data_IF_576764173604
#
_entry.id   IF_576764173604
#
_cell.length_a   1.000
_cell.length_b   1.000
_cell.length_c   1.000
_cell.angle_alpha   90.00
_cell.angle_beta   90.00
_cell.angle_gamma   90.00
#
_symmetry.space_group_name_H-M   'P 1'
#
loop_
_entity.id
_entity.type
_entity.pdbx_description
1 polymer ?
#
# COMPACT_ATOMS: atom_id res chain seq x y z
N UNK A 1 -27.47 -4.28 -11.34
CA UNK A 1 -27.23 -3.09 -11.28
C UNK A 1 -25.46 -3.01 -11.58
N UNK A 2 -25.12 -2.32 -13.28
CA UNK A 2 -23.38 -3.02 -13.07
C UNK A 2 -22.29 -1.30 -12.40
N UNK A 3 -21.97 -1.96 -11.67
CA UNK A 3 -20.91 -0.54 -11.47
C UNK A 3 -20.01 -0.59 -12.25
N UNK A 4 -19.11 0.27 -12.91
CA UNK A 4 -18.44 -0.03 -14.03
C UNK A 4 -17.25 1.14 -12.53
N UNK A 5 -16.55 0.83 -12.02
CA UNK A 5 -15.65 1.71 -11.27
C UNK A 5 -14.69 0.90 -11.86
N UNK A 6 -13.58 1.59 -12.72
CA UNK A 6 -12.51 0.79 -13.53
C UNK A 6 -11.75 1.90 -14.64
N UNK A 7 -11.23 3.11 -13.87
CA UNK A 7 -10.66 3.74 -15.29
C UNK A 7 -10.36 5.10 -14.93
N UNK A 8 -9.51 5.47 -13.37
CA UNK A 8 -9.60 6.33 -12.84
C UNK A 8 -7.91 6.74 -12.20
N UNK A 9 -6.99 5.66 -12.38
CA UNK A 9 -5.67 6.15 -11.88
C UNK A 9 -4.93 5.77 -12.83
N UNK A 10 -5.06 5.82 -14.34
CA UNK A 10 -3.84 5.81 -15.14
C UNK A 10 -3.73 7.03 -15.80
N UNK A 11 -4.55 7.94 -16.07
CA UNK A 11 -4.32 9.52 -16.39
C UNK A 11 -3.38 10.47 -15.67
N UNK A 12 -3.24 10.43 -14.84
CA UNK A 12 -1.95 11.39 -14.01
C UNK A 12 -0.52 11.33 -14.29
N UNK A 13 -0.29 10.36 -14.79
CA UNK A 13 1.55 10.26 -14.56
C UNK A 13 1.84 11.00 -15.96
N UNK A 14 1.24 11.39 -17.26
CA UNK A 14 1.88 11.50 -18.35
C UNK A 14 1.67 12.78 -18.66
N UNK A 15 1.70 13.76 -18.09
CA UNK A 15 2.06 15.30 -18.57
C UNK A 15 2.63 16.13 -17.97
N UNK A 16 4.17 15.69 -17.70
CA UNK A 16 5.24 16.18 -17.67
C UNK A 16 6.17 16.67 -17.95
N UNK A 17 6.22 17.06 -19.28
CA UNK A 17 7.21 17.11 -20.70
C UNK A 17 7.47 17.90 -20.99
N UNK A 18 6.90 19.33 -20.98
CA UNK A 18 6.89 20.61 -22.02
C UNK A 18 8.08 21.95 -20.97
N UNK A 19 9.20 21.62 -20.40
CA UNK A 19 10.07 22.61 -20.06
C UNK A 19 10.13 23.63 -21.12
N UNK A 20 9.99 25.11 -20.95
CA UNK A 20 10.48 25.88 -22.26
C UNK A 20 11.64 25.81 -21.88
N UNK A 21 12.28 25.79 -23.24
CA UNK A 21 13.45 25.99 -23.53
C UNK A 21 14.71 27.47 -23.16
N UNK A 22 15.44 27.12 -22.13
CA UNK A 22 16.70 27.91 -21.90
C UNK A 22 16.75 28.73 -22.60
N UNK A 23 16.56 30.09 -22.89
CA UNK A 23 17.21 31.55 -23.31
C UNK A 23 18.69 31.43 -23.17
N UNK A 24 19.45 31.23 -24.24
CA UNK A 24 20.73 31.34 -24.22
C UNK A 24 20.83 32.75 -23.95
N UNK A 25 21.85 33.32 -22.58
CA UNK A 25 22.22 33.96 -22.52
C UNK A 25 23.55 34.94 -23.54
N UNK A 26 23.47 35.64 -24.48
CA UNK A 26 24.58 36.10 -25.54
C UNK A 26 25.26 36.91 -23.99
N UNK A 27 26.83 36.07 -24.29
CA UNK A 27 27.48 36.47 -23.01
C UNK A 27 28.11 38.38 -24.20
N UNK A 28 27.93 39.07 -22.82
CA UNK A 28 28.63 40.41 -22.89
C UNK A 28 30.15 40.62 -23.38
N UNK A 29 29.98 42.08 -23.85
CA UNK A 29 31.21 42.09 -25.10
C UNK A 29 32.33 42.23 -23.40
N UNK A 30 33.46 42.13 -23.38
CA UNK A 30 34.64 42.89 -22.34
C UNK A 30 34.77 44.25 -22.38
N UNK A 31 34.58 45.13 -21.66
CA UNK A 31 34.93 46.57 -21.32
C UNK A 31 36.73 46.97 -21.71
N UNK A 32 36.79 47.81 -22.48
CA UNK A 32 37.47 47.81 -23.02
C UNK A 32 38.86 48.53 -22.07
N UNK A 33 40.43 48.53 -22.00
CA UNK A 33 40.97 49.00 -20.85
C UNK A 33 41.20 50.73 -20.81
N UNK A 34 41.06 51.64 -20.31
CA UNK A 34 41.18 52.80 -20.26
C UNK A 34 40.58 53.64 -19.79
N UNK A 35 39.91 54.20 -18.66
CA UNK A 35 39.30 55.32 -18.38
C UNK A 35 39.58 55.14 -16.66
N UNK A 36 40.85 56.12 -16.00
CA UNK A 36 40.90 56.37 -14.99
C UNK A 36 39.50 57.12 -14.21
N UNK A 37 38.32 56.75 -13.65
CA UNK A 37 37.85 57.32 -13.03
C UNK A 37 38.14 57.62 -11.56
N UNK A 38 37.83 59.04 -11.26
CA UNK A 38 37.97 59.31 -9.89
C UNK A 38 37.67 58.57 -8.78
N UNK A 39 38.12 57.74 -7.83
CA UNK A 39 37.92 57.86 -6.58
C UNK A 39 36.07 57.81 -6.13
N UNK A 40 35.42 57.67 -6.50
CA UNK A 40 33.93 58.51 -5.90
C UNK A 40 33.79 57.41 -4.80
N UNK A 41 33.70 57.98 -3.63
CA UNK A 41 33.87 57.24 -2.03
C UNK A 41 32.25 57.50 -2.35
N UNK A 42 31.87 56.08 -2.75
CA UNK A 42 30.45 55.49 -2.65
C UNK A 42 29.72 55.40 -1.25
N UNK A 43 28.57 55.94 -0.98
CA UNK A 43 27.74 55.84 0.20
C UNK A 43 28.15 54.49 1.25
N UNK A 44 28.68 55.56 2.45
CA UNK A 44 28.10 54.17 3.34
C UNK A 44 27.32 53.90 3.36
N UNK A 45 27.17 52.29 2.99
CA UNK A 45 26.05 51.44 3.10
C UNK A 45 25.64 51.26 4.41
N UNK A 46 24.85 51.75 4.94
CA UNK A 46 24.15 51.41 6.40
C UNK A 46 23.78 49.63 6.37
N UNK A 47 25.11 49.37 7.06
CA UNK A 47 24.97 47.56 6.53
C UNK A 47 23.18 47.17 7.70
N UNK A 48 22.44 46.44 6.60
CA UNK A 48 21.23 46.23 7.57
C UNK A 48 21.21 45.83 8.74
N UNK A 49 20.34 45.91 9.85
CA UNK A 49 20.58 45.65 11.38
C UNK A 49 20.93 44.47 11.33
N UNK A 50 21.50 43.53 12.15
CA UNK A 50 21.63 41.89 12.17
C UNK A 50 20.13 41.65 12.42
N UNK A 51 19.17 40.54 11.50
CA UNK A 51 18.55 39.88 11.58
C UNK A 51 17.79 39.24 13.50
N UNK A 52 16.88 39.70 14.35
CA UNK A 52 17.02 39.24 15.68
C UNK A 52 16.94 37.64 15.61
N UNK A 53 17.90 37.17 16.25
CA UNK A 53 17.96 35.71 16.76
C UNK A 53 16.66 35.08 16.47
N UNK A 54 16.92 34.11 15.02
CA UNK A 54 15.81 33.39 14.59
C UNK A 54 15.29 32.48 16.18
N UNK A 55 14.02 32.67 16.23
CA UNK A 55 13.60 32.04 17.34
C UNK A 55 13.67 30.44 17.03
N UNK A 56 14.15 29.65 18.44
CA UNK A 56 14.50 28.52 18.27
C UNK A 56 13.81 27.42 17.66
N UNK A 57 14.02 27.23 16.05
CA UNK A 57 13.33 26.36 15.75
C UNK A 57 12.99 25.44 16.32
N UNK A 58 11.23 25.03 16.06
CA UNK A 58 10.34 24.33 16.75
C UNK A 58 10.21 23.23 15.76
N UNK A 59 11.53 22.77 15.56
CA UNK A 59 11.50 21.63 14.33
C UNK A 59 10.00 20.45 14.68
N UNK A 60 9.73 20.19 13.55
CA UNK A 60 8.98 19.50 14.00
C UNK A 60 9.46 18.07 14.26
N UNK A 61 8.76 16.90 14.64
CA UNK A 61 9.25 15.82 15.35
C UNK A 61 9.61 14.96 14.01
N UNK A 62 10.94 14.42 14.54
CA UNK A 62 11.45 13.28 13.11
C UNK A 62 10.53 12.15 12.92
N UNK A 63 10.20 11.95 12.03
CA UNK A 63 9.24 10.71 11.87
C UNK A 63 10.25 9.61 11.58
N UNK A 64 11.57 9.98 11.03
CA UNK A 64 12.25 8.91 10.06
C UNK A 64 12.88 8.52 11.79
N UNK A 65 12.93 8.31 13.21
CA UNK A 65 13.37 7.90 14.34
C UNK A 65 12.86 6.13 14.03
N UNK A 66 14.18 5.00 15.20
CA UNK A 66 13.58 3.82 15.08
C UNK A 66 12.51 4.23 16.16
N UNK A 67 11.56 3.23 15.47
CA UNK A 67 9.89 3.19 16.38
C UNK A 67 9.28 1.71 16.25
N UNK A 68 8.47 1.35 17.14
CA UNK A 68 7.97 0.24 17.02
C UNK A 68 6.59 0.76 17.10
N UNK A 69 5.67 -0.18 16.33
CA UNK A 69 3.79 0.04 16.19
C UNK A 69 3.46 -0.86 16.24
N UNK A 70 2.23 -1.21 17.20
CA UNK A 70 1.07 -2.52 17.08
C UNK A 70 0.18 -1.99 16.95
N UNK A 71 -0.43 -2.77 15.60
CA UNK A 71 -1.76 -2.00 14.84
C UNK A 71 -2.68 -3.16 15.20
N UNK A 72 -3.78 -2.50 15.52
CA UNK A 72 -5.03 -3.38 15.33
C UNK A 72 -6.57 -2.64 14.15
N UNK A 73 -6.78 -3.69 13.69
CA UNK A 73 -7.72 -2.72 12.18
C UNK A 73 -9.41 -3.97 12.25
N UNK A 74 -10.35 -3.15 11.91
CA UNK A 74 -11.56 -3.96 11.66
C UNK A 74 -11.47 -4.10 10.41
N UNK A 75 -11.44 -5.40 9.71
CA UNK A 75 -11.79 -6.05 8.42
C UNK A 75 -13.40 -6.16 8.25
N UNK A 76 -13.58 -4.92 7.87
CA UNK A 76 -15.33 -5.19 7.54
C UNK A 76 -15.73 -4.95 6.23
N UNK A 77 -14.35 -5.07 5.83
CA UNK A 77 -14.08 -5.24 3.32
C UNK A 77 -15.07 -6.33 3.37
N UNK A 78 -15.47 -6.60 2.07
CA UNK A 78 -15.27 -7.41 1.06
C UNK A 78 -15.13 -8.94 1.57
N UNK A 79 -15.62 -9.77 1.83
CA UNK A 79 -15.33 -11.15 1.67
C UNK A 79 -14.43 -11.78 0.95
N UNK A 80 -13.26 -12.54 1.13
CA UNK A 80 -12.66 -12.83 0.34
C UNK A 80 -13.27 -14.03 -0.42
N UNK A 81 -12.97 -14.21 -1.93
CA UNK A 81 -13.45 -15.24 -2.56
C UNK A 81 -12.58 -15.86 -2.97
N UNK A 82 -12.46 -17.01 -3.31
CA UNK A 82 -11.96 -17.98 -4.54
C UNK A 82 -12.86 -18.29 -6.17
N UNK A 83 -12.38 -17.67 -7.30
CA UNK A 83 -12.81 -18.26 -8.10
C UNK A 83 -12.02 -19.33 -8.95
N UNK A 84 -12.97 -20.33 -9.86
CA UNK A 84 -12.19 -20.78 -10.81
C UNK A 84 -11.85 -19.95 -12.31
N UNK A 85 -10.34 -20.09 -12.30
CA UNK A 85 -9.73 -20.08 -13.06
C UNK A 85 -9.79 -20.69 -14.58
N UNK A 86 -9.00 -20.65 -15.60
CA UNK A 86 -9.19 -21.31 -16.87
C UNK A 86 -8.52 -23.06 -16.88
N UNK A 87 -8.88 -23.82 -17.29
CA UNK A 87 -8.21 -25.50 -17.18
C UNK A 87 -7.09 -25.80 -17.71
N UNK A 88 -6.14 -26.03 -17.62
CA UNK A 88 -4.97 -26.77 -19.12
C UNK A 88 -5.68 -28.32 -18.98
N UNK A 89 -5.85 -28.23 -20.50
CA UNK A 89 -6.65 -29.37 -21.50
C UNK A 89 -5.25 -29.74 -22.06
N UNK A 90 -5.02 -31.19 -22.59
CA UNK A 90 -4.55 -31.05 -24.05
C UNK A 90 -5.30 -31.26 -25.20
N UNK A 91 -5.18 -30.61 -26.17
CA UNK A 91 -6.02 -31.48 -27.20
C UNK A 91 -5.36 -32.57 -28.31
N UNK A 92 -6.20 -32.90 -29.26
CA UNK A 92 -6.09 -33.81 -30.10
C UNK A 92 -4.71 -34.45 -30.31
N UNK A 93 -3.74 -33.37 -30.52
CA UNK A 93 -2.16 -33.15 -30.77
C UNK A 93 -0.96 -33.30 -29.82
N UNK A 94 -1.66 -34.08 -28.86
CA UNK A 94 -0.62 -33.22 -27.41
C UNK A 94 -0.43 -31.67 -26.70
N UNK A 95 -1.24 -30.85 -27.33
CA UNK A 95 -0.62 -29.62 -26.66
C UNK A 95 -1.70 -29.19 -25.59
N UNK A 96 -0.95 -28.30 -25.13
CA UNK A 96 -1.76 -27.24 -24.21
C UNK A 96 -2.57 -26.55 -24.46
N UNK A 97 -4.05 -26.60 -24.20
CA UNK A 97 -4.59 -25.67 -24.75
C UNK A 97 -5.58 -25.12 -23.56
N UNK A 98 -5.52 -24.00 -23.43
CA UNK A 98 -6.37 -23.14 -22.01
C UNK A 98 -8.14 -23.62 -22.41
N UNK A 99 -8.61 -24.10 -21.25
CA UNK A 99 -10.16 -24.23 -21.93
C UNK A 99 -10.71 -23.51 -20.74
N UNK A 100 -11.62 -22.69 -20.73
CA UNK A 100 -12.49 -21.96 -19.63
C UNK A 100 -13.23 -22.88 -18.56
N UNK A 101 -13.11 -22.63 -17.20
CA UNK A 101 -13.47 -23.55 -16.64
C UNK A 101 -15.01 -24.02 -17.18
N UNK A 102 -15.09 -25.45 -17.13
CA UNK A 102 -16.68 -26.29 -17.25
C UNK A 102 -17.82 -25.67 -16.58
N UNK A 103 -17.55 -25.22 -15.55
CA UNK A 103 -18.56 -25.10 -14.77
C UNK A 103 -17.33 -23.60 -13.60
N UNK A 104 -18.57 -22.68 -13.27
CA UNK A 104 -18.13 -21.50 -13.11
C UNK A 104 -17.92 -21.68 -11.42
N UNK A 105 -17.24 -21.78 -11.05
CA UNK A 105 -16.87 -22.13 -9.44
C UNK A 105 -16.52 -20.89 -8.99
N UNK A 106 -17.27 -20.08 -8.44
CA UNK A 106 -16.93 -19.06 -7.33
C UNK A 106 -17.63 -19.03 -5.92
N UNK A 107 -16.91 -19.11 -5.24
CA UNK A 107 -17.56 -19.39 -3.50
C UNK A 107 -16.75 -18.09 -2.89
N UNK A 108 -17.94 -17.18 -2.08
CA UNK A 108 -17.63 -16.27 -1.19
C UNK A 108 -17.63 -16.95 0.11
N UNK A 109 -16.19 -16.52 0.70
CA UNK A 109 -16.01 -16.98 2.17
C UNK A 109 -17.13 -16.46 3.22
N UNK A 110 -17.76 -16.72 4.16
CA UNK A 110 -18.84 -16.52 5.32
C UNK A 110 -18.33 -15.68 6.68
N UNK A 111 -17.00 -16.26 6.67
CA UNK A 111 -16.37 -16.30 8.12
C UNK A 111 -15.78 -14.30 7.52
N UNK A 112 -16.22 -13.73 8.88
CA UNK A 112 -15.40 -11.85 9.27
C UNK A 112 -14.38 -12.04 10.48
N UNK A 113 -13.22 -11.72 9.50
CA UNK A 113 -12.07 -11.70 10.93
C UNK A 113 -12.72 -10.28 11.58
N UNK A 114 -12.49 -10.80 13.01
CA UNK A 114 -12.63 -9.78 14.29
C UNK A 114 -11.30 -8.86 13.66
N UNK A 115 -10.30 -8.05 15.02
CA UNK A 115 -9.68 -7.30 15.00
C UNK A 115 -8.60 -8.06 14.24
N UNK A 116 -7.91 -7.54 13.44
CA UNK A 116 -6.64 -7.91 12.42
C UNK A 116 -5.87 -7.42 13.19
N UNK A 117 -4.71 -7.79 14.04
CA UNK A 117 -3.21 -7.77 14.58
C UNK A 117 -2.19 -7.42 13.28
N UNK A 118 -1.53 -6.33 13.67
CA UNK A 118 -0.36 -6.02 13.30
C UNK A 118 0.74 -5.46 13.69
N UNK A 119 1.89 -5.40 13.23
CA UNK A 119 3.21 -5.09 13.56
C UNK A 119 4.07 -4.02 12.59
N UNK A 120 4.56 -2.87 13.05
CA UNK A 120 5.14 -2.45 12.15
C UNK A 120 7.08 -1.61 13.09
N UNK A 121 7.72 -2.11 12.28
CA UNK A 121 8.92 -1.40 12.63
C UNK A 121 9.57 0.00 11.72
N UNK A 122 9.97 0.60 12.42
CA UNK A 122 10.39 1.72 11.41
C UNK A 122 11.71 2.05 11.57
N UNK A 123 12.76 1.91 11.19
CA UNK A 123 14.48 1.70 10.82
C UNK A 123 14.82 3.32 10.21
N UNK A 124 15.36 4.15 10.93
CA UNK A 124 16.01 5.45 10.29
C UNK A 124 16.90 4.87 9.36
N UNK A 125 16.83 6.13 7.85
CA UNK A 125 17.50 5.30 6.85
C UNK A 125 18.31 7.19 6.87
N UNK A 126 19.54 7.01 5.92
CA UNK A 126 20.25 8.35 5.32
C UNK A 126 19.49 9.37 5.29
N UNK A 127 19.31 10.71 5.49
CA UNK A 127 19.13 11.83 4.80
C UNK A 127 17.47 11.81 5.24
N UNK A 128 16.73 11.42 6.49
CA UNK A 128 15.42 11.06 7.09
C UNK A 128 14.56 10.62 6.04
N UNK A 129 15.56 9.87 5.67
CA UNK A 129 14.35 8.70 5.14
C UNK A 129 13.89 6.80 5.87
N UNK A 130 13.38 6.33 5.88
CA UNK A 130 13.05 5.38 6.54
C UNK A 130 12.81 3.91 5.73
N UNK A 131 13.29 3.06 6.27
CA UNK A 131 13.07 1.61 6.53
C UNK A 131 11.52 1.19 7.20
N UNK A 132 10.62 0.95 6.79
CA UNK A 132 9.58 0.05 7.06
C UNK A 132 9.30 -1.18 6.77
N UNK A 133 9.38 -1.70 8.15
CA UNK A 133 8.84 -3.54 7.77
C UNK A 133 7.38 -3.93 8.68
N UNK A 134 6.48 -4.25 7.97
CA UNK A 134 5.44 -4.40 8.32
C UNK A 134 4.89 -5.91 8.23
N UNK A 135 3.75 -6.37 9.06
CA UNK A 135 3.07 -7.36 9.18
C UNK A 135 2.15 -7.34 9.90
N UNK A 136 0.83 -8.16 8.74
CA UNK A 136 -0.69 -8.31 9.59
C UNK A 136 -0.82 -10.09 9.33
N UNK A 137 -1.50 -10.60 9.99
CA UNK A 137 -1.90 -11.86 9.96
C UNK A 137 -3.98 -11.86 10.06
N UNK A 138 -4.78 -12.54 9.37
CA UNK A 138 -6.10 -12.71 9.65
C UNK A 138 -6.30 -14.30 9.39
N UNK A 139 -7.19 -14.58 10.19
CA UNK A 139 -8.38 -15.82 9.70
C UNK A 139 -9.72 -15.13 10.04
N UNK A 140 -10.50 -16.27 9.30
CA UNK A 140 -11.85 -16.46 9.49
C UNK A 140 -12.54 -17.88 9.15
N UNK A 141 -13.91 -18.28 9.62
CA UNK A 141 -14.23 -19.11 9.22
C UNK A 141 -15.81 -18.78 9.21
N UNK A 142 -16.46 -19.68 8.73
CA UNK A 142 -18.36 -19.76 8.43
C UNK A 142 -18.29 -20.59 8.01
N UNK A 143 -19.55 -20.69 7.61
CA UNK A 143 -20.28 -22.15 6.66
C UNK A 143 -20.87 -20.99 6.06
N UNK A 144 -21.21 -22.47 4.79
CA UNK A 144 -22.19 -21.92 3.74
C UNK A 144 -22.81 -22.91 3.01
N UNK A 145 -24.21 -22.80 2.44
CA UNK A 145 -24.67 -24.37 1.43
C UNK A 145 -24.29 -23.50 0.53
N UNK A 146 -23.87 -25.22 -0.03
CA UNK A 146 -23.37 -24.27 -1.44
C UNK A 146 -24.61 -24.27 -2.74
N UNK A 147 -24.97 -22.97 -3.39
CA UNK A 147 -25.91 -22.91 -3.94
C UNK A 147 -25.40 -23.52 -5.92
N UNK A 148 -25.13 -23.97 -6.27
CA UNK A 148 -24.64 -24.46 -7.12
C UNK A 148 -22.97 -25.56 -7.11
N UNK A 149 -23.28 -26.54 -8.08
CA UNK A 149 -22.22 -27.51 -7.86
C UNK A 149 -20.85 -27.00 -7.99
N UNK A 150 -19.99 -27.13 -7.14
CA UNK A 150 -18.63 -26.10 -7.21
C UNK A 150 -17.10 -27.36 -7.16
N UNK A 151 -16.34 -27.32 -7.74
CA UNK A 151 -15.12 -27.58 -8.02
C UNK A 151 -14.05 -27.14 -7.58
N UNK A 152 -13.45 -27.24 -6.00
CA UNK A 152 -12.54 -26.45 -5.46
C UNK A 152 -11.07 -27.49 -4.64
N UNK A 153 -9.93 -26.78 -5.33
CA UNK A 153 -8.46 -27.64 -5.20
C UNK A 153 -9.00 -29.18 -5.01
N UNK A 154 -9.76 -29.37 -6.03
CA UNK A 154 -10.14 -31.20 -6.28
C UNK A 154 -10.83 -31.41 -5.90
N UNK A 155 -11.57 -30.83 -4.98
CA UNK A 155 -13.16 -31.57 -3.67
C UNK A 155 -13.70 -30.48 -4.68
N UNK A 156 -14.90 -31.96 -5.19
CA UNK A 156 -15.97 -32.15 -5.81
C UNK A 156 -17.32 -31.68 -4.73
N UNK A 157 -17.98 -30.47 -4.76
CA UNK A 157 -18.86 -30.13 -3.76
C UNK A 157 -20.53 -30.17 -4.62
N UNK A 158 -21.32 -30.57 -4.37
CA UNK A 158 -22.92 -30.29 -4.67
C UNK A 158 -23.38 -29.82 -4.28
N UNK A 159 -24.80 -29.14 -5.24
CA UNK A 159 -26.17 -28.24 -4.65
C UNK A 159 -26.11 -28.47 -3.12
N UNK A 160 -26.57 -27.65 -2.30
CA UNK A 160 -27.07 -28.25 -1.36
C UNK A 160 -26.22 -28.66 0.28
N UNK A 161 -25.14 -28.99 -0.35
CA UNK A 161 -23.78 -29.50 0.32
C UNK A 161 -23.70 -28.33 1.70
N UNK A 162 -23.95 -28.81 2.61
CA UNK A 162 -23.36 -27.70 4.07
C UNK A 162 -21.87 -27.88 3.97
N UNK A 163 -21.14 -26.70 3.70
CA UNK A 163 -19.51 -26.25 3.49
C UNK A 163 -18.95 -25.31 4.66
N UNK A 164 -18.31 -25.85 5.58
CA UNK A 164 -17.61 -24.99 6.00
C UNK A 164 -16.15 -24.59 5.78
N UNK A 165 -16.12 -23.23 5.77
CA UNK A 165 -15.05 -22.88 5.11
C UNK A 165 -14.48 -22.29 6.26
N UNK A 166 -12.57 -22.02 5.64
CA UNK A 166 -11.84 -21.17 6.73
C UNK A 166 -10.90 -20.64 5.50
N UNK A 167 -10.42 -19.71 6.02
CA UNK A 167 -9.40 -18.84 5.04
C UNK A 167 -8.22 -18.23 6.12
N UNK A 168 -7.22 -18.12 5.72
CA UNK A 168 -5.84 -17.17 6.66
C UNK A 168 -5.08 -16.71 5.50
N UNK A 169 -5.28 -14.95 5.73
CA UNK A 169 -4.48 -14.41 5.01
C UNK A 169 -3.10 -13.87 6.02
N UNK A 170 -2.07 -14.11 5.20
CA UNK A 170 -0.80 -13.03 6.26
C UNK A 170 0.26 -12.12 4.92
N UNK A 171 0.70 -10.81 5.14
CA UNK A 171 1.09 -10.26 4.53
C UNK A 171 2.23 -9.51 5.25
N UNK A 172 3.40 -9.62 4.80
CA UNK A 172 4.60 -8.89 4.94
C UNK A 172 4.91 -7.90 4.19
N UNK A 173 5.93 -6.55 4.64
CA UNK A 173 5.83 -5.56 3.44
C UNK A 173 6.81 -4.75 3.84
N UNK A 174 8.23 -4.74 3.05
CA UNK A 174 8.83 -3.60 3.19
C UNK A 174 9.20 -2.30 2.33
N UNK A 175 9.09 -1.73 3.07
CA UNK A 175 9.18 0.10 2.26
C UNK A 175 10.22 0.78 2.53
N UNK A 176 10.85 1.20 1.54
CA UNK A 176 11.60 2.16 1.52
C UNK A 176 11.24 3.65 1.57
N UNK A 177 10.79 4.58 2.10
CA UNK A 177 10.65 5.77 2.23
C UNK A 177 11.20 6.95 2.09
N UNK A 178 11.22 7.60 1.13
CA UNK A 178 11.73 8.53 0.62
C UNK A 178 11.15 9.88 0.31
N UNK A 179 11.59 10.89 1.65
CA UNK A 179 11.49 12.05 1.72
C UNK A 179 11.62 12.63 0.28
N UNK A 180 10.25 13.17 -0.88
CA UNK A 180 10.37 13.53 -1.95
C UNK A 180 10.12 15.28 -1.67
N UNK A 181 8.95 15.92 -0.72
CA UNK A 181 8.86 16.82 -0.69
C UNK A 181 8.47 17.35 0.82
N UNK A 182 8.87 18.21 1.49
CA UNK A 182 9.21 19.69 0.68
C UNK A 182 11.04 19.23 0.31
N UNK A 183 11.14 20.22 -0.18
CA UNK A 183 12.83 20.66 -0.36
C UNK A 183 12.96 22.04 -0.60
N UNK A 184 13.69 22.80 0.35
CA UNK A 184 14.44 21.87 1.13
C UNK A 184 13.62 21.36 2.39
N UNK A 185 14.49 20.74 3.12
CA UNK A 185 13.59 19.61 4.17
C UNK A 185 13.27 20.27 5.10
N UNK A 186 13.70 21.71 5.29
CA UNK A 186 13.38 22.75 6.50
C UNK A 186 11.85 22.95 6.63
N UNK A 187 10.83 22.95 5.48
CA UNK A 187 9.45 23.44 5.60
C UNK A 187 8.79 22.14 6.23
N UNK A 188 7.52 22.63 6.96
CA UNK A 188 8.00 22.20 8.20
C UNK A 188 6.25 21.22 8.43
N UNK A 189 5.29 21.68 7.99
CA UNK A 189 3.60 21.18 7.59
C UNK A 189 3.30 20.34 7.09
N UNK A 190 4.07 20.40 5.70
CA UNK A 190 3.56 18.81 4.57
C UNK A 190 4.80 18.59 4.20
N UNK A 191 4.58 17.17 4.41
CA UNK A 191 5.65 16.05 4.10
C UNK A 191 5.00 15.40 2.89
N UNK A 192 5.80 15.11 2.03
CA UNK A 192 5.24 13.93 0.93
C UNK A 192 6.41 13.18 0.78
N UNK A 193 6.16 11.53 1.06
CA UNK A 193 6.98 10.62 1.09
C UNK A 193 6.82 9.80 -0.47
N UNK A 194 7.66 9.38 -1.23
CA UNK A 194 7.51 8.39 -1.94
C UNK A 194 8.19 6.78 -1.84
N UNK A 195 7.29 6.02 -1.79
CA UNK A 195 7.09 4.45 -1.16
C UNK A 195 7.25 3.25 -1.99
N UNK A 196 8.92 2.93 -1.96
CA UNK A 196 8.95 1.62 -2.43
C UNK A 196 8.92 0.32 -1.84
N UNK A 197 8.22 -0.28 -2.10
CA UNK A 197 7.74 -1.74 -1.58
C UNK A 197 7.73 -2.57 -2.16
N UNK A 198 8.36 -3.63 -1.39
CA UNK A 198 8.05 -4.67 -1.59
C UNK A 198 7.41 -5.65 -0.57
N UNK A 199 5.96 -6.66 -1.60
CA UNK A 199 4.89 -7.22 -0.64
C UNK A 199 5.40 -8.96 -0.56
N UNK A 200 4.59 -9.64 0.74
CA UNK A 200 4.21 -10.89 0.31
C UNK A 200 3.38 -10.88 0.73
N UNK A 201 2.23 -11.84 -0.03
CA UNK A 201 1.20 -12.11 0.54
C UNK A 201 0.43 -13.75 0.25
N UNK A 202 0.33 -14.36 1.27
CA UNK A 202 0.02 -15.76 1.16
C UNK A 202 -1.45 -15.67 1.82
N UNK A 203 -2.41 -16.36 1.17
CA UNK A 203 -3.94 -16.92 1.29
C UNK A 203 -3.77 -18.39 1.47
N UNK A 204 -4.07 -18.87 2.42
CA UNK A 204 -4.58 -20.25 2.46
C UNK A 204 -5.96 -20.76 2.94
N UNK A 205 -6.80 -21.40 2.31
CA UNK A 205 -7.60 -22.03 2.04
C UNK A 205 -7.94 -23.32 2.59
N UNK A 206 -9.07 -23.59 3.34
CA UNK A 206 -9.91 -24.97 3.71
C UNK A 206 -11.07 -25.02 3.39
N UNK A 207 -11.32 -26.00 3.13
CA UNK A 207 -13.10 -26.77 2.61
C UNK A 207 -13.48 -27.67 3.31
N UNK A 208 -14.56 -28.16 4.47
CA UNK A 208 -14.72 -28.97 4.96
C UNK A 208 -16.08 -29.47 4.76
N UNK A 209 -16.77 -30.28 4.23
CA UNK A 209 -17.99 -30.91 3.72
C UNK A 209 -18.59 -31.89 4.52
N UNK A 210 -18.81 -31.92 6.43
CA UNK A 210 -18.75 -32.63 7.21
C UNK A 210 -20.20 -33.76 6.79
N UNK A 211 -20.85 -33.42 5.87
CA UNK A 211 -22.49 -34.08 6.03
C UNK A 211 -22.71 -34.68 4.49
N UNK A 212 -21.28 -34.86 3.48
CA UNK A 212 -21.01 -35.78 2.45
C UNK A 212 -21.36 -36.96 2.26
N UNK A 213 -21.70 -38.02 2.36
CA UNK A 213 -21.71 -39.41 2.28
C UNK A 213 -20.35 -39.98 1.63
N UNK A 214 -20.44 -39.62 0.56
CA UNK A 214 -19.42 -40.13 -0.55
C UNK A 214 -17.91 -39.01 -1.10
N UNK A 215 -17.28 -39.62 -1.25
CA UNK A 215 -16.27 -39.33 -1.83
C UNK A 215 -14.79 -38.13 -0.74
N UNK A 216 -14.15 -37.48 -0.99
CA UNK A 216 -13.53 -36.62 -0.08
C UNK A 216 -13.91 -35.55 0.28
N UNK A 217 -14.51 -35.39 1.86
CA UNK A 217 -15.09 -34.30 2.27
C UNK A 217 -14.17 -32.70 2.81
N UNK A 218 -13.00 -33.02 2.38
CA UNK A 218 -11.83 -31.75 2.72
C UNK A 218 -11.36 -31.07 1.26
N UNK A 219 -11.00 -30.15 1.04
CA UNK A 219 -10.01 -29.93 0.36
C UNK A 219 -9.66 -28.69 0.87
N UNK A 220 -8.20 -28.00 0.63
CA UNK A 220 -7.58 -26.83 0.69
C UNK A 220 -6.12 -26.51 -0.22
N UNK A 221 -6.48 -24.97 -0.30
CA UNK A 221 -4.83 -24.94 -1.02
C UNK A 221 -4.87 -23.33 -0.81
N UNK A 222 -3.25 -22.59 -1.15
CA UNK A 222 -3.14 -21.69 -0.55
C UNK A 222 -2.21 -21.26 -2.21
N UNK A 223 -2.07 -19.63 -2.41
CA UNK A 223 -1.92 -18.81 -2.83
C UNK A 223 -0.94 -17.82 -2.49
N UNK A 224 0.06 -17.90 -3.11
CA UNK A 224 1.43 -16.98 -2.82
C UNK A 224 1.61 -15.62 -3.67
N UNK A 225 1.52 -14.69 -3.64
CA UNK A 225 1.71 -13.17 -4.28
C UNK A 225 3.03 -12.41 -3.62
N UNK A 226 3.82 -12.30 -4.63
CA UNK A 226 5.33 -11.24 -4.33
C UNK A 226 4.66 -10.48 -5.10
N UNK A 227 5.13 -9.32 -4.32
CA UNK A 227 4.40 -7.70 -5.43
C UNK A 227 5.78 -6.65 -5.49
N UNK A 228 6.39 -6.34 -6.20
CA UNK A 228 6.62 -4.97 -6.04
C UNK A 228 5.71 -4.15 -6.31
N UNK A 229 5.22 -2.62 -5.47
CA UNK A 229 4.83 -1.64 -5.29
C UNK A 229 5.08 -0.41 -5.19
N UNK A 230 4.56 0.80 -5.71
CA UNK A 230 4.97 1.98 -5.47
C UNK A 230 4.05 3.10 -4.87
N UNK A 231 4.23 4.06 -4.03
CA UNK A 231 2.92 4.63 -3.82
C UNK A 231 3.57 6.21 -3.01
N UNK A 232 2.56 6.59 -2.53
CA UNK A 232 2.80 8.25 -1.76
C UNK A 232 2.03 8.36 -0.42
N UNK A 233 2.95 8.97 -0.40
CA UNK A 233 2.36 8.93 1.98
C UNK A 233 2.67 10.72 1.76
N UNK A 234 1.48 11.56 1.94
CA UNK A 234 1.28 12.41 2.16
C UNK A 234 1.23 13.11 3.59
N UNK A 235 2.06 13.93 4.38
CA UNK A 235 1.61 13.77 5.44
C UNK A 235 1.47 15.60 6.39
N UNK A 236 0.79 15.93 7.09
CA UNK A 236 0.40 17.17 7.16
C UNK A 236 0.42 17.09 8.89
N UNK A 237 1.20 18.38 9.35
CA UNK A 237 1.47 18.88 10.92
C UNK A 237 0.34 19.44 11.11
N UNK A 238 -0.66 19.39 11.77
CA UNK A 238 -1.72 20.57 12.00
C UNK A 238 -0.56 21.48 13.15
N UNK A 239 -0.62 20.56 14.32
CA UNK A 239 0.31 21.10 15.35
C UNK A 239 1.47 20.08 15.89
N UNK A 240 2.70 20.47 16.73
CA UNK A 240 3.79 19.28 16.69
C UNK A 240 3.42 18.03 17.54
N UNK A 241 2.15 18.06 18.15
CA UNK A 241 1.74 16.78 18.40
C UNK A 241 0.64 16.03 17.94
N UNK A 242 -0.16 16.84 16.60
CA UNK A 242 -1.34 16.36 15.74
C UNK A 242 -0.45 16.07 14.23
N UNK A 243 -0.81 15.08 13.85
CA UNK A 243 -0.08 14.62 12.59
C UNK A 243 -1.37 14.12 11.64
N UNK A 244 -1.92 14.55 10.30
CA UNK A 244 -2.90 13.74 9.54
C UNK A 244 -1.56 13.11 8.81
N UNK A 245 -1.94 11.68 8.32
CA UNK A 245 -1.06 10.62 7.27
C UNK A 245 -1.93 9.93 6.30
N UNK A 246 -1.38 10.26 5.14
CA UNK A 246 -2.32 9.10 4.52
C UNK A 246 -0.80 8.44 3.45
N UNK A 247 -0.71 7.08 3.57
CA UNK A 247 0.18 6.45 2.52
C UNK A 247 -1.17 5.27 1.66
N UNK A 248 -0.71 5.37 0.36
CA UNK A 248 -1.35 4.59 -0.75
C UNK A 248 0.03 3.68 -1.61
N UNK A 249 -0.77 2.94 -1.85
CA UNK A 249 0.42 1.86 -2.42
C UNK A 249 -0.10 0.35 -3.25
N UNK A 250 0.52 0.63 -4.16
CA UNK A 250 -0.28 -0.72 -5.02
C UNK A 250 0.57 -0.73 -6.79
N UNK A 251 0.64 -2.04 -6.72
CA UNK A 251 0.84 -2.59 -8.07
C UNK A 251 -0.39 -3.57 -8.89
N UNK A 252 0.05 -3.34 -10.11
CA UNK A 252 -1.32 -4.59 -11.24
C UNK A 252 -0.67 -4.56 -12.10
N UNK A 253 -0.14 -6.18 -12.47
CA UNK A 253 -0.43 -6.66 -13.78
C UNK A 253 -1.50 -6.75 -14.66
N UNK A 254 -1.88 -6.53 -15.72
CA UNK A 254 -3.18 -6.49 -16.29
C UNK A 254 -3.42 -8.12 -16.61
N UNK A 255 -4.26 -8.44 -16.17
CA UNK A 255 -4.57 -9.97 -16.66
C UNK A 255 -3.61 -11.34 -15.48
N UNK A 256 -3.18 -10.85 -14.69
CA UNK A 256 -2.28 -11.21 -13.73
C UNK A 256 -2.94 -11.39 -12.42
N UNK A 257 -2.41 -10.23 -11.59
CA UNK A 257 -2.97 -9.99 -10.50
C UNK A 257 -2.58 -8.67 -10.06
N UNK A 258 -3.49 -8.27 -9.19
CA UNK A 258 -3.34 -6.28 -8.44
C UNK A 258 -3.23 -6.85 -6.88
N UNK A 259 -2.72 -5.47 -6.53
CA UNK A 259 -2.26 -5.52 -5.29
C UNK A 259 -2.11 -4.44 -4.91
N UNK A 260 -2.82 -3.65 -3.86
CA UNK A 260 -2.87 -1.98 -3.28
C UNK A 260 -3.51 -2.40 -2.12
N UNK A 261 -2.97 -1.26 -0.99
CA UNK A 261 -3.05 -1.17 0.27
C UNK A 261 -3.29 0.43 0.36
N UNK A 262 -4.12 1.18 1.19
CA UNK A 262 -4.34 2.34 1.44
C UNK A 262 -4.50 2.47 3.60
N UNK A 263 -4.09 3.64 3.68
CA UNK A 263 -4.37 4.12 5.00
C UNK A 263 -4.01 5.37 5.25
N UNK A 264 -5.36 6.40 5.78
CA UNK A 264 -5.17 7.37 6.56
C UNK A 264 -5.52 7.45 8.05
N UNK A 265 -5.38 8.46 8.43
CA UNK A 265 -5.08 8.27 10.20
C UNK A 265 -4.41 9.78 10.69
N UNK A 266 -5.04 10.34 11.89
CA UNK A 266 -4.75 10.95 12.74
C UNK A 266 -3.14 10.61 13.92
N UNK A 267 -2.60 10.87 13.64
CA UNK A 267 -1.55 10.68 14.88
C UNK A 267 -1.41 11.99 15.96
N UNK A 268 -1.28 11.21 17.05
CA UNK A 268 -1.33 12.08 18.40
C UNK A 268 0.07 12.03 19.02
N UNK A 269 0.82 12.44 19.38
CA UNK A 269 2.67 12.42 20.00
C UNK A 269 2.15 12.94 20.98
N UNK A 270 2.89 12.23 21.87
CA UNK A 270 3.16 12.31 24.02
C UNK A 270 4.52 12.15 23.94
N UNK A 271 5.82 12.60 23.23
CA UNK A 271 6.87 12.42 23.47
C UNK A 271 7.45 11.30 23.12
N UNK A 272 7.94 9.93 23.69
CA UNK A 272 7.90 9.16 22.76
C UNK A 272 6.54 7.94 22.35
N UNK A 273 6.02 8.21 22.75
CA UNK A 273 4.54 7.74 22.07
C UNK A 273 3.09 8.05 21.16
N UNK A 274 2.95 7.80 20.67
CA UNK A 274 2.22 7.78 19.47
C UNK A 274 0.96 7.31 19.20
N UNK A 275 -0.01 7.41 19.33
CA UNK A 275 -1.75 7.22 19.32
C UNK A 275 -2.14 7.42 17.96
N UNK A 276 -2.81 6.45 17.09
CA UNK A 276 -2.67 6.52 15.67
C UNK A 276 -4.23 5.91 15.58
N UNK A 277 -4.75 6.72 14.63
CA UNK A 277 -6.37 6.76 15.07
C UNK A 277 -6.60 7.15 13.48
N UNK A 278 -7.53 5.59 12.73
CA UNK A 278 -8.02 5.96 10.99
C UNK A 278 -8.14 4.89 10.51
N UNK A 279 -8.49 5.10 9.10
CA UNK A 279 -8.79 3.68 7.88
C UNK A 279 -8.31 3.25 7.27
N UNK A 280 -8.13 2.06 7.54
CA UNK A 280 -7.20 1.01 6.37
C UNK A 280 -7.69 -0.05 5.45
N UNK A 281 -7.35 0.18 4.22
CA UNK A 281 -7.52 -0.85 3.39
C UNK A 281 -6.75 -1.70 2.73
N UNK A 282 -7.00 -2.99 2.56
CA UNK A 282 -5.84 -3.90 1.88
C UNK A 282 -6.74 -4.75 0.63
N UNK A 283 -6.44 -4.87 -0.21
CA UNK A 283 -6.94 -5.28 -1.35
C UNK A 283 -6.07 -6.11 -2.27
N UNK A 284 -6.06 -7.60 -2.48
CA UNK A 284 -5.05 -8.25 -3.24
C UNK A 284 -6.28 -9.20 -4.07
N UNK A 285 -5.67 -8.99 -5.38
CA UNK A 285 -6.38 -10.65 -6.61
C UNK A 285 -5.29 -11.09 -6.86
N UNK A 286 -5.24 -12.73 -6.75
CA UNK A 286 -3.93 -13.52 -7.92
C UNK A 286 -4.03 -13.80 -9.03
N UNK A 287 -3.33 -14.56 -9.27
CA UNK A 287 -3.48 -14.32 -11.70
C UNK A 287 -5.03 -15.20 -11.18
N UNK A 288 -5.55 -14.40 -12.17
CA UNK A 288 -6.54 -15.27 -12.57
C UNK A 288 -6.82 -16.30 -14.03
N UNK A 289 -5.88 -15.67 -14.62
CA UNK A 289 -5.16 -17.01 -15.31
C UNK A 289 -4.74 -18.44 -14.27
N UNK A 290 -4.84 -18.53 -13.16
CA UNK A 290 -4.15 -20.32 -12.80
C UNK A 290 -5.13 -20.79 -12.68
N UNK A 291 -5.15 -21.83 -12.36
CA UNK A 291 -6.66 -22.74 -11.93
C UNK A 291 -7.81 -22.07 -11.24
N UNK A 292 -7.36 -21.65 -9.99
CA UNK A 292 -7.90 -21.17 -9.08
C UNK A 292 -7.43 -19.74 -9.23
N UNK A 293 -8.07 -18.00 -8.34
CA UNK A 293 -7.33 -17.39 -7.72
C UNK A 293 -8.81 -17.05 -6.92
N UNK A 294 -7.53 -15.89 -5.76
CA UNK A 294 -8.41 -15.28 -4.71
C UNK A 294 -8.41 -14.29 -5.20
N UNK A 295 -9.01 -13.25 -4.54
CA UNK A 295 -9.43 -11.87 -4.35
C UNK A 295 -9.79 -11.76 -3.01
N UNK A 296 -9.63 -10.44 -2.44
CA UNK A 296 -10.24 -10.02 -1.27
C UNK A 296 -9.97 -8.66 -0.87
N UNK A 297 -10.95 -7.87 -0.27
CA UNK A 297 -11.00 -6.29 0.19
C UNK A 297 -11.41 -6.49 1.58
N UNK A 298 -9.95 -6.34 2.47
CA UNK A 298 -10.24 -5.68 3.81
C UNK A 298 -10.40 -4.32 4.58
N UNK A 299 -11.05 -3.66 4.61
CA UNK A 299 -11.18 -2.12 5.03
C UNK A 299 -11.69 -2.01 6.36
N UNK A 300 -11.67 -1.10 6.59
CA UNK A 300 -11.66 -0.66 8.35
C UNK A 300 -11.57 0.57 9.03
N UNK A 301 -11.96 0.68 10.56
CA UNK A 301 -10.95 1.66 11.25
C UNK A 301 -9.76 0.63 11.93
N UNK A 302 -9.12 1.26 12.29
CA UNK A 302 -7.54 0.97 12.69
C UNK A 302 -7.19 1.84 14.20
N UNK A 303 -6.68 1.29 14.99
CA UNK A 303 -5.42 1.88 15.88
C UNK A 303 -4.57 1.47 16.10
N UNK A 304 -3.47 2.42 16.18
CA UNK A 304 -2.22 2.11 16.24
C UNK A 304 -1.57 2.64 17.97
N UNK A 305 -0.83 1.95 18.23
CA UNK A 305 0.61 2.89 19.44
C UNK A 305 1.62 2.62 18.99
N UNK A 306 2.62 3.56 18.65
CA UNK A 306 4.21 3.38 17.96
C UNK A 306 4.87 4.12 19.05
N UNK A 307 5.88 3.20 20.08
CA UNK A 307 6.64 3.85 20.29
C UNK A 307 8.15 4.22 19.59
N UNK A 308 8.47 5.11 20.00
CA UNK A 308 9.92 5.68 19.46
C UNK A 308 10.88 5.24 20.62
N UNK A 309 11.87 4.63 20.13
CA UNK A 309 13.43 4.38 20.77
C UNK A 309 14.30 5.78 20.20
N UNK A 310 14.67 6.13 21.29
CA UNK A 310 16.40 7.19 20.83
C UNK A 310 17.57 6.44 20.73
#
# INVERSE_FOLDING_TARGET
>A
MKYRFGGFFCACLLQLSTLPGRAQQQPTPAPEPGQNLPASQGPITKQPPPLPPRAPDQSMPDEGKFSIEVIGWMGNGHQPTIDAGPVFARDINGNSIRVPAAVPSRLQFQGRPGVIPGVEVTIPAVKRNAIRISYFRTRASGNVIIPTDLLLWGGNYSKGDYLATNYRLQNAKISYEFLTWPYPIESRRFRLKTLWQFQYTEMSTGFDAPLKGNGPNTASGHKTLYAPSLGLGPSYYVTRHIRLEADASGFAIPHHWTIWDADADMAFRFSKLELRVGGKAFHFRTSPQADYYLRGTFAGAFGGLRFFLN
#
